data_IF_662542886030
#
_entry.id   IF_662542886030
#
_cell.length_a   1.000
_cell.length_b   1.000
_cell.length_c   1.000
_cell.angle_alpha   90.00
_cell.angle_beta   90.00
_cell.angle_gamma   90.00
#
_symmetry.space_group_name_H-M   'P 1'
#
loop_
_entity.id
_entity.type
_entity.pdbx_description
1 polymer ?
#
# COMPACT_ATOMS: atom_id res chain seq x y z
N UNK A 1 12.28 5.21 27.93
CA UNK A 1 11.17 6.32 26.67
C UNK A 1 10.31 4.71 25.86
N UNK A 2 9.29 4.76 26.08
CA UNK A 2 8.94 3.23 25.46
C UNK A 2 8.62 4.11 24.11
N UNK A 3 9.55 3.38 23.21
CA UNK A 3 9.34 3.68 21.40
C UNK A 3 8.07 3.67 20.81
N UNK A 4 6.92 4.75 20.18
CA UNK A 4 5.71 3.99 20.11
C UNK A 4 6.36 3.32 18.84
N UNK A 5 5.23 1.86 18.66
CA UNK A 5 5.47 1.14 17.57
C UNK A 5 4.78 1.35 16.35
N UNK A 6 5.71 1.38 15.18
CA UNK A 6 4.80 2.14 13.92
C UNK A 6 3.65 1.62 13.92
N UNK A 7 3.06 1.99 13.07
CA UNK A 7 1.35 1.74 12.74
C UNK A 7 1.47 1.45 11.14
N UNK A 8 1.56 0.24 10.81
CA UNK A 8 1.66 -0.74 9.90
C UNK A 8 0.37 -0.83 8.72
N UNK A 9 0.69 -0.07 8.15
CA UNK A 9 -1.00 -0.24 6.66
C UNK A 9 -0.76 -0.64 5.36
N UNK A 10 -1.38 -2.26 5.15
CA UNK A 10 -1.42 -2.35 3.95
C UNK A 10 -2.33 -1.96 3.13
N UNK A 11 -1.94 -1.89 2.13
CA UNK A 11 -2.59 -1.35 0.84
C UNK A 11 -3.08 -2.63 -0.45
N UNK A 12 -4.12 -3.15 0.02
CA UNK A 12 -4.54 -4.31 -0.82
C UNK A 12 -5.57 -4.35 -1.11
N UNK A 13 -5.80 -5.60 -2.74
CA UNK A 13 -6.45 -5.84 -3.13
C UNK A 13 -6.76 -6.96 -3.75
N UNK A 14 -7.20 -7.53 -4.58
CA UNK A 14 -6.97 -8.92 -5.36
C UNK A 14 -7.76 -8.59 -7.38
N UNK A 15 -7.76 -7.72 -7.15
CA UNK A 15 -7.92 -6.64 -8.61
C UNK A 15 -6.74 -5.81 -8.91
N UNK A 16 -6.48 -6.19 -10.04
CA UNK A 16 -5.17 -5.15 -10.64
C UNK A 16 -5.73 -4.06 -10.95
N UNK A 17 -4.95 -2.80 -11.07
CA UNK A 17 -4.84 -1.87 -11.96
C UNK A 17 -5.90 -1.06 -10.63
N UNK A 18 -6.76 -1.23 -9.58
CA UNK A 18 -7.29 0.20 -8.73
C UNK A 18 -6.67 1.20 -8.22
N UNK A 19 -5.28 0.64 -8.39
CA UNK A 19 -4.58 1.79 -7.58
C UNK A 19 -3.45 2.05 -6.45
N UNK A 20 -3.48 0.64 -6.33
CA UNK A 20 -3.04 0.38 -4.42
C UNK A 20 -1.46 1.20 -4.62
N UNK A 21 -0.66 0.69 -5.76
CA UNK A 21 0.75 1.54 -5.63
C UNK A 21 0.61 3.41 -5.95
N UNK A 22 -0.18 3.69 -6.69
CA UNK A 22 -0.89 4.66 -6.33
C UNK A 22 -1.01 5.79 -5.43
N UNK A 23 -1.97 5.29 -4.74
CA UNK A 23 -2.39 5.51 -3.03
C UNK A 23 -1.44 5.54 -2.27
N UNK A 24 -0.04 4.04 -2.15
CA UNK A 24 0.74 3.99 -1.49
C UNK A 24 1.86 5.59 -1.74
N UNK A 25 2.11 6.12 -2.48
CA UNK A 25 2.58 7.25 -3.05
C UNK A 25 2.02 8.29 -2.78
N UNK A 26 0.44 8.47 -3.01
CA UNK A 26 0.08 9.61 -2.34
C UNK A 26 -0.17 9.59 -0.83
N UNK A 27 -0.34 8.54 -0.58
CA UNK A 27 -0.57 8.61 1.18
C UNK A 27 0.91 8.74 1.80
N UNK A 28 2.13 8.55 1.41
CA UNK A 28 3.39 8.62 1.80
C UNK A 28 3.36 10.33 1.83
N UNK A 29 3.21 11.31 0.75
CA UNK A 29 3.15 12.62 0.72
C UNK A 29 2.42 13.32 1.84
N UNK A 30 0.92 12.39 1.50
CA UNK A 30 -0.11 13.14 2.97
C UNK A 30 0.44 13.27 3.97
N UNK A 31 1.05 12.26 4.19
CA UNK A 31 1.88 11.82 5.63
C UNK A 31 3.14 12.79 5.83
N UNK A 32 3.85 12.93 4.86
CA UNK A 32 4.72 13.70 5.27
C UNK A 32 4.24 15.12 5.20
N UNK A 33 3.61 15.73 4.19
CA UNK A 33 2.86 16.93 5.12
C UNK A 33 2.01 16.96 6.57
N UNK A 34 1.48 16.02 6.79
CA UNK A 34 1.22 16.12 8.52
C UNK A 34 2.66 15.83 8.93
N UNK A 35 3.73 16.04 8.84
CA UNK A 35 4.49 15.75 9.84
C UNK A 35 5.24 14.27 9.67
N UNK A 36 4.73 13.75 9.50
CA UNK A 36 5.08 12.03 9.92
C UNK A 36 6.33 11.31 8.86
N UNK A 37 7.27 10.21 9.64
CA UNK A 37 8.36 9.75 8.84
C UNK A 37 7.06 8.51 8.72
N UNK A 38 7.38 8.09 7.28
CA UNK A 38 6.86 7.01 6.69
C UNK A 38 8.15 6.04 6.35
N UNK A 39 7.62 5.20 5.96
CA UNK A 39 8.45 3.81 5.51
C UNK A 39 7.67 3.26 4.10
N UNK A 40 7.60 3.55 2.84
CA UNK A 40 7.31 2.72 2.05
C UNK A 40 8.41 1.18 2.07
N UNK A 41 7.29 0.04 1.67
CA UNK A 41 7.96 -1.56 1.58
C UNK A 41 6.89 -1.59 0.51
N UNK A 42 7.88 -2.35 -1.19
CA UNK A 42 6.98 -2.26 -2.04
C UNK A 42 7.06 -3.76 -2.25
N UNK A 43 5.96 -4.53 -2.17
CA UNK A 43 6.00 -5.98 -2.13
C UNK A 43 5.32 -6.79 -3.40
N UNK A 44 5.11 -5.73 -4.87
CA UNK A 44 4.41 -5.91 -5.83
C UNK A 44 6.12 -6.36 -6.77
N UNK A 45 6.06 -7.76 -7.37
CA UNK A 45 6.89 -7.62 -8.10
C UNK A 45 6.99 -7.09 -9.41
N UNK A 46 5.81 -6.68 -9.74
CA UNK A 46 5.73 -5.43 -11.10
C UNK A 46 6.30 -4.05 -10.57
N UNK A 47 7.31 -4.30 -9.41
CA UNK A 47 7.94 -3.01 -9.19
C UNK A 47 7.29 -1.41 -9.16
N UNK A 48 5.92 -1.12 -9.39
CA UNK A 48 5.62 0.15 -9.78
C UNK A 48 5.92 1.30 -8.88
N UNK A 49 5.99 0.46 -7.49
CA UNK A 49 6.28 1.64 -6.63
C UNK A 49 7.97 1.96 -6.23
N UNK A 50 8.56 1.02 -6.75
CA UNK A 50 9.82 1.30 -7.01
C UNK A 50 10.54 2.05 -7.90
N UNK A 51 9.77 1.48 -9.45
CA UNK A 51 10.05 2.35 -10.85
C UNK A 51 10.15 3.81 -10.16
N UNK A 52 8.44 4.30 -9.36
CA UNK A 52 8.44 5.67 -9.12
C UNK A 52 9.71 6.44 -8.78
N UNK A 53 10.24 5.75 -7.71
CA UNK A 53 11.50 6.26 -6.72
C UNK A 53 12.51 5.84 -7.26
N UNK A 54 13.13 5.55 -8.73
CA UNK A 54 14.16 5.23 -9.28
C UNK A 54 15.13 5.84 -8.44
N UNK A 55 15.90 7.39 -8.83
CA UNK A 55 16.46 7.92 -8.86
C UNK A 55 16.74 7.74 -7.22
N UNK A 56 16.32 7.35 -6.42
CA UNK A 56 16.86 7.39 -5.23
C UNK A 56 17.22 5.93 -4.51
N UNK A 57 17.21 4.83 -5.06
CA UNK A 57 17.14 3.43 -5.36
C UNK A 57 18.89 2.52 -5.68
N UNK A 58 19.74 2.55 -4.90
CA UNK A 58 21.07 1.66 -5.04
C UNK A 58 21.08 0.93 -4.84
N UNK A 59 22.22 -0.01 -5.67
CA UNK A 59 22.49 -2.00 -4.99
C UNK A 59 21.18 -2.36 -5.60
N UNK A 60 20.70 -1.87 -6.46
CA UNK A 60 18.86 -2.30 -6.53
C UNK A 60 18.46 -4.10 -6.35
N UNK A 61 19.72 -4.95 -7.19
CA UNK A 61 19.80 -6.21 -7.38
C UNK A 61 19.54 -6.91 -6.21
N UNK A 62 20.76 -6.26 -5.27
CA UNK A 62 21.71 -7.45 -3.85
C UNK A 62 20.09 -6.71 -2.89
N UNK A 63 19.80 -5.74 -2.75
CA UNK A 63 18.98 -4.50 -1.54
C UNK A 63 17.94 -4.29 -1.69
N UNK A 64 17.10 -5.26 -1.60
CA UNK A 64 15.35 -4.98 -1.99
C UNK A 64 14.83 -6.19 -0.88
N UNK A 65 13.14 -6.32 -0.96
CA UNK A 65 12.71 -6.83 -0.09
C UNK A 65 12.26 -8.38 -0.36
N UNK A 66 12.58 -9.04 -1.77
CA UNK A 66 12.80 -10.42 -1.85
C UNK A 66 14.21 -10.96 -1.12
N UNK A 67 15.70 -10.17 -1.03
CA UNK A 67 16.70 -10.71 -0.39
C UNK A 67 16.95 -10.34 1.10
N UNK A 68 15.90 -9.35 1.37
CA UNK A 68 15.69 -9.06 3.01
C UNK A 68 14.38 -10.47 3.48
N UNK A 69 13.67 -10.79 2.51
CA UNK A 69 12.74 -12.08 3.30
C UNK A 69 13.45 -12.87 3.42
N UNK A 70 14.33 -13.35 2.61
CA UNK A 70 15.04 -14.67 2.37
C UNK A 70 16.37 -14.58 3.50
N UNK A 71 16.36 -13.73 3.76
CA UNK A 71 17.91 -12.94 5.11
C UNK A 71 19.19 -13.15 3.88
N UNK A 72 18.98 -12.72 2.88
CA UNK A 72 20.24 -12.22 1.92
C UNK A 72 21.03 -11.19 1.88
N UNK A 73 19.83 -10.88 2.34
CA UNK A 73 20.19 -8.49 2.81
C UNK A 73 19.76 -8.30 4.14
N UNK A 74 20.50 -7.60 4.79
CA UNK A 74 20.00 -6.72 6.33
C UNK A 74 19.28 -5.76 6.09
N UNK A 75 17.77 -5.16 6.67
CA UNK A 75 17.22 -4.49 6.44
C UNK A 75 17.94 -3.02 6.77
N UNK A 76 18.85 -2.72 7.28
CA UNK A 76 19.61 -1.29 6.83
C UNK A 76 20.27 -1.00 5.68
N UNK A 77 20.09 -2.26 4.87
CA UNK A 77 21.28 -2.34 3.57
C UNK A 77 19.89 -1.57 2.74
N UNK A 78 18.62 -2.62 2.79
CA UNK A 78 17.49 -2.31 1.93
C UNK A 78 17.06 -0.90 2.17
N UNK A 79 17.06 -0.10 3.26
CA UNK A 79 16.24 0.86 3.04
C UNK A 79 17.04 2.42 2.39
N UNK A 80 16.41 2.51 1.19
CA UNK A 80 16.89 4.26 0.88
C UNK A 80 16.02 5.21 1.63
N UNK A 81 16.92 6.31 1.29
CA UNK A 81 15.95 7.60 1.74
C UNK A 81 15.48 8.78 0.37
N UNK A 82 14.29 8.65 0.43
CA UNK A 82 13.92 9.70 -0.78
C UNK A 82 13.94 11.12 -0.24
N UNK A 83 13.28 11.35 1.09
CA UNK A 83 13.76 12.69 1.45
C UNK A 83 14.10 12.69 3.23
N UNK A 84 13.94 13.84 3.83
CA UNK A 84 13.76 13.76 5.41
C UNK A 84 12.63 12.84 5.86
N UNK A 85 11.15 12.45 5.32
CA UNK A 85 10.46 11.89 5.84
C UNK A 85 10.34 10.52 5.35
N UNK A 86 10.21 10.69 3.76
CA UNK A 86 9.86 9.20 3.46
C UNK A 86 11.48 8.27 2.60
N UNK A 87 11.05 7.19 3.19
CA UNK A 87 11.89 6.03 2.95
C UNK A 87 11.17 5.43 2.27
N UNK A 88 12.01 4.14 1.61
CA UNK A 88 11.76 2.87 0.84
C UNK A 88 12.34 2.09 0.78
N UNK A 89 11.90 0.67 1.10
CA UNK A 89 12.74 -0.58 0.91
C UNK A 89 11.96 -0.98 -0.38
N UNK A 90 12.54 -1.51 -1.23
CA UNK A 90 12.51 -1.71 -3.15
C UNK A 90 11.89 -3.27 -3.15
N UNK A 91 11.12 -2.94 -4.27
CA UNK A 91 10.75 -4.77 -4.92
C UNK A 91 11.83 -5.20 -5.37
N UNK A 92 11.38 -6.30 -6.23
CA UNK A 92 12.68 -6.98 -7.31
C UNK A 92 11.34 -7.57 -8.11
N UNK A 93 11.77 -8.04 -9.47
CA UNK A 93 11.18 -9.10 -10.15
C UNK A 93 10.98 -10.22 -9.77
N UNK A 94 12.27 -10.75 -9.34
CA UNK A 94 12.78 -12.29 -8.15
C UNK A 94 11.49 -12.29 -6.99
N UNK A 95 11.19 -11.25 -6.55
CA UNK A 95 10.05 -11.22 -5.57
C UNK A 95 9.01 -12.51 -5.87
N UNK A 96 8.68 -12.16 -7.15
CA UNK A 96 7.43 -14.17 -7.41
C UNK A 96 8.12 -14.66 -7.23
N UNK A 97 9.33 -15.32 -6.74
CA UNK A 97 10.31 -16.60 -6.75
C UNK A 97 9.86 -16.87 -5.14
N UNK A 98 9.35 -15.84 -4.28
CA UNK A 98 8.95 -16.01 -3.22
C UNK A 98 8.03 -17.28 -2.37
N UNK A 99 7.01 -16.78 -4.01
CA UNK A 99 5.70 -18.05 -3.66
C UNK A 99 6.33 -19.37 -3.64
N UNK A 100 7.72 -19.66 -4.33
CA UNK A 100 7.54 -21.54 -4.96
C UNK A 100 9.05 -21.84 -3.93
N UNK A 101 9.54 -20.91 -3.16
CA UNK A 101 10.67 -21.55 -1.78
C UNK A 101 10.06 -22.02 -0.65
N UNK A 102 10.81 -22.99 -0.33
CA UNK A 102 10.66 -23.64 0.70
C UNK A 102 11.07 -23.09 2.10
N UNK A 103 10.57 -22.47 2.94
CA UNK A 103 10.50 -21.81 3.55
C UNK A 103 10.21 -21.92 4.98
N UNK A 104 10.40 -22.40 6.65
CA UNK A 104 9.75 -21.89 7.23
C UNK A 104 8.93 -21.18 7.87
N UNK A 105 7.67 -21.29 8.23
CA UNK A 105 6.67 -19.73 8.96
C UNK A 105 7.33 -18.78 7.37
N UNK A 106 7.05 -19.49 6.34
CA UNK A 106 7.17 -18.17 4.85
C UNK A 106 6.37 -16.89 5.39
N UNK A 107 4.91 -17.43 5.70
CA UNK A 107 3.92 -16.14 5.95
C UNK A 107 4.23 -14.97 7.15
N UNK A 108 5.09 -15.42 7.52
CA UNK A 108 5.46 -14.64 9.09
C UNK A 108 6.98 -13.65 8.84
N UNK A 109 7.65 -13.60 7.68
CA UNK A 109 8.82 -13.40 7.45
C UNK A 109 9.12 -11.85 7.37
N UNK A 110 8.44 -10.81 7.21
CA UNK A 110 7.99 -9.69 7.16
C UNK A 110 7.87 -9.28 8.39
N UNK A 111 7.38 -9.89 9.40
CA UNK A 111 6.92 -9.14 11.11
C UNK A 111 7.82 -9.69 11.45
N UNK A 112 8.96 -10.21 11.93
CA UNK A 112 10.54 -10.84 11.79
C UNK A 112 11.16 -10.06 11.22
N UNK A 113 11.75 -9.51 9.89
CA UNK A 113 12.59 -8.61 9.86
C UNK A 113 12.08 -6.95 10.23
N UNK A 114 10.32 -6.52 10.15
CA UNK A 114 9.97 -5.38 10.87
C UNK A 114 10.44 -4.77 12.54
N UNK A 115 9.92 -6.03 13.14
CA UNK A 115 9.86 -6.32 15.15
C UNK A 115 11.39 -5.84 15.51
N UNK A 116 12.27 -6.45 14.84
CA UNK A 116 13.81 -6.30 15.25
C UNK A 116 14.51 -4.89 14.88
N UNK A 117 14.08 -4.28 13.48
CA UNK A 117 14.58 -3.39 12.92
C UNK A 117 14.29 -1.99 13.09
N UNK A 118 12.82 -1.88 12.83
CA UNK A 118 12.37 -0.79 12.87
C UNK A 118 12.46 0.38 13.62
N UNK A 119 12.52 0.05 14.77
CA UNK A 119 12.50 0.45 16.39
C UNK A 119 13.45 1.71 16.53
N UNK A 120 14.92 1.39 15.37
CA UNK A 120 15.98 2.27 15.26
C UNK A 120 15.86 3.67 14.55
N UNK A 121 14.68 3.82 13.39
CA UNK A 121 14.52 4.53 12.39
C UNK A 121 13.53 5.53 12.85
N UNK A 122 12.30 5.38 14.19
CA UNK A 122 10.93 6.12 14.26
C UNK A 122 9.84 6.26 13.60
N UNK A 123 9.97 5.21 12.45
CA UNK A 123 8.82 5.73 11.50
C UNK A 123 7.19 5.64 12.48
N UNK A 124 6.37 6.70 11.55
CA UNK A 124 5.11 6.74 12.21
C UNK A 124 4.24 5.77 11.75
N UNK A 125 4.61 5.76 10.30
CA UNK A 125 3.76 4.88 9.35
C UNK A 125 4.85 3.86 8.31
N UNK A 126 4.48 2.70 8.03
CA UNK A 126 4.64 1.71 7.55
C UNK A 126 3.57 1.28 6.30
N UNK A 127 3.82 1.95 5.37
CA UNK A 127 3.24 1.41 4.22
C UNK A 127 3.60 0.13 3.28
N UNK A 128 2.58 -1.07 3.27
CA UNK A 128 2.82 -2.17 2.19
C UNK A 128 1.84 -1.91 1.08
N UNK A 129 2.82 -1.64 -0.38
CA UNK A 129 2.51 -1.95 -1.23
C UNK A 129 2.19 -3.11 -2.07
N UNK A 130 1.18 -3.96 -2.50
CA UNK A 130 0.94 -5.57 -2.40
C UNK A 130 0.43 -6.02 -3.77
N UNK A 131 0.80 -7.30 -4.24
CA UNK A 131 0.53 -7.21 -5.98
C UNK A 131 -1.14 -7.97 -5.15
N UNK A 132 -1.39 -7.71 -6.63
CA UNK A 132 -2.86 -8.51 -7.16
C UNK A 132 -3.08 -9.52 -6.38
N UNK A 133 -2.78 -10.69 -5.70
CA UNK A 133 -3.15 -11.53 -5.86
C UNK A 133 -2.80 -12.45 -4.41
N UNK A 134 -3.34 -13.62 -3.66
CA UNK A 134 -3.30 -13.93 -2.20
C UNK A 134 -2.16 -15.10 -2.60
N UNK A 135 -0.98 -13.98 -2.37
CA UNK A 135 0.77 -14.91 -2.70
C UNK A 135 0.81 -14.95 -1.22
N UNK A 136 1.73 -15.50 -1.23
CA UNK A 136 2.65 -15.85 0.34
C UNK A 136 3.34 -14.25 0.81
N UNK A 137 3.68 -13.52 -0.35
CA UNK A 137 3.71 -12.07 -0.47
C UNK A 137 2.79 -11.33 0.40
N UNK A 138 1.35 -11.19 0.01
CA UNK A 138 0.57 -10.76 0.60
C UNK A 138 0.24 -11.03 2.36
N UNK A 139 0.25 -12.62 2.28
CA UNK A 139 0.51 -12.99 3.45
C UNK A 139 0.81 -12.31 4.26
N UNK A 140 2.42 -12.21 4.14
CA UNK A 140 3.27 -11.27 4.90
C UNK A 140 2.63 -10.25 5.54
N UNK A 141 2.75 -9.33 4.19
CA UNK A 141 1.90 -8.13 4.33
C UNK A 141 0.36 -8.14 5.52
N UNK A 142 -0.18 -8.93 5.39
CA UNK A 142 -1.24 -8.89 6.38
C UNK A 142 -0.79 -9.46 7.81
N UNK A 143 0.01 -10.61 7.95
CA UNK A 143 0.06 -10.71 9.14
C UNK A 143 1.14 -9.85 9.92
N UNK A 144 1.06 -8.69 9.03
CA UNK A 144 2.09 -8.06 9.63
C UNK A 144 1.40 -6.40 10.29
N UNK A 145 -0.06 -6.07 9.47
CA UNK A 145 -0.51 -5.08 9.44
C UNK A 145 -1.60 -4.95 10.92
N UNK A 146 -1.48 -3.58 10.86
CA UNK A 146 -2.04 -3.12 12.06
C UNK A 146 -3.84 -2.40 11.40
N UNK A 147 -3.60 -2.14 10.28
CA UNK A 147 -4.86 -1.83 9.80
C UNK A 147 -4.38 -2.32 8.08
N UNK A 148 -5.79 -2.50 7.32
CA UNK A 148 -5.97 -2.43 5.70
C UNK A 148 -6.59 -1.46 4.93
N UNK A 149 -6.20 -0.71 3.84
CA UNK A 149 -6.89 -0.20 2.81
C UNK A 149 -6.99 -0.96 1.61
N UNK A 150 -8.51 -0.84 1.28
CA UNK A 150 -8.84 -1.25 -0.26
C UNK A 150 -9.27 -0.56 -0.72
N UNK A 151 -8.86 0.05 -1.41
CA UNK A 151 -9.08 0.72 -3.04
C UNK A 151 -9.93 -0.48 -3.75
N UNK A 152 -11.18 0.55 -4.08
CA UNK A 152 -12.16 -0.36 -5.06
C UNK A 152 -12.87 0.69 -6.28
N UNK A 153 -12.74 0.37 -7.48
CA UNK A 153 -13.26 1.18 -8.17
C UNK A 153 -14.02 0.28 -8.68
N UNK A 154 -14.93 1.29 -9.11
CA UNK A 154 -16.63 0.81 -9.17
C UNK A 154 -16.82 0.38 -10.56
N UNK A 155 -16.54 -0.80 -10.98
CA UNK A 155 -16.75 -1.38 -12.54
C UNK A 155 -17.35 -2.75 -11.89
N UNK A 156 -17.24 -3.29 -13.36
CA UNK A 156 -18.14 -4.89 -12.96
C UNK A 156 -17.24 -5.78 -12.45
N UNK A 157 -17.35 -6.64 -11.67
CA UNK A 157 -16.58 -7.50 -11.14
C UNK A 157 -15.91 -6.95 -9.51
N UNK A 158 -16.03 -5.65 -9.41
CA UNK A 158 -15.34 -5.07 -8.48
C UNK A 158 -16.02 -5.41 -7.04
N UNK A 159 -17.28 -5.97 -6.57
CA UNK A 159 -17.68 -5.93 -5.39
C UNK A 159 -17.30 -8.17 -5.66
N UNK A 160 -17.24 -8.71 -6.19
CA UNK A 160 -16.81 -10.13 -6.36
C UNK A 160 -15.44 -10.15 -5.95
N UNK A 161 -14.10 -9.60 -6.84
CA UNK A 161 -13.15 -9.57 -6.05
C UNK A 161 -12.35 -8.85 -4.78
N UNK A 162 -13.80 -8.10 -4.15
CA UNK A 162 -13.44 -7.21 -2.88
C UNK A 162 -14.32 -8.35 -1.96
N UNK A 163 -15.02 -9.12 -2.05
CA UNK A 163 -15.94 -10.34 -1.49
C UNK A 163 -14.94 -11.58 -0.94
N UNK A 164 -13.82 -11.56 -2.26
CA UNK A 164 -13.57 -12.60 -2.19
C UNK A 164 -11.55 -12.14 -1.01
N UNK A 165 -11.87 -10.93 -1.05
CA UNK A 165 -10.68 -10.35 -0.26
C UNK A 165 -11.02 -10.31 1.13
N UNK A 166 -12.16 -10.00 1.32
CA UNK A 166 -12.73 -9.96 2.73
C UNK A 166 -13.17 -11.12 3.76
N UNK A 167 -13.30 -12.48 2.84
CA UNK A 167 -13.42 -13.57 2.88
C UNK A 167 -11.70 -14.14 4.02
N UNK A 168 -11.30 -13.74 2.69
CA UNK A 168 -9.76 -14.10 3.36
C UNK A 168 -9.14 -13.59 4.67
N UNK A 169 -9.52 -12.60 5.19
CA UNK A 169 -8.82 -11.12 6.22
C UNK A 169 -10.15 -11.57 7.42
N UNK A 170 -11.25 -11.27 7.20
CA UNK A 170 -12.68 -11.45 8.19
C UNK A 170 -12.13 -12.48 9.58
N UNK A 171 -11.91 -14.12 9.13
CA UNK A 171 -11.33 -14.47 10.15
C UNK A 171 -10.39 -14.20 11.14
N UNK A 172 -9.42 -13.24 10.49
CA UNK A 172 -8.28 -12.94 11.89
C UNK A 172 -8.55 -11.44 12.37
N UNK A 173 -10.02 -10.68 12.05
CA UNK A 173 -10.55 -9.98 12.27
C UNK A 173 -9.47 -8.11 12.47
N UNK A 174 -9.05 -8.32 11.41
CA UNK A 174 -8.32 -7.01 10.61
C UNK A 174 -9.58 -5.80 10.58
N UNK A 175 -8.84 -4.89 11.51
CA UNK A 175 -8.79 -3.30 10.74
C UNK A 175 -9.30 -3.56 9.38
N UNK A 176 -9.86 -3.26 8.77
CA UNK A 176 -10.07 -2.35 7.24
C UNK A 176 -11.08 -1.39 6.76
N UNK A 177 -10.34 -0.42 5.72
CA UNK A 177 -11.44 0.22 5.21
C UNK A 177 -11.13 0.56 3.95
N UNK A 178 -12.68 0.97 3.34
CA UNK A 178 -12.15 0.68 1.88
C UNK A 178 -12.69 2.01 1.74
N UNK A 179 -11.76 2.59 0.24
CA UNK A 179 -11.52 3.71 -0.43
C UNK A 179 -12.40 3.27 -1.96
N UNK A 180 -13.51 4.17 -2.28
CA UNK A 180 -14.01 4.21 -3.49
C UNK A 180 -12.66 5.53 -4.78
N UNK A 181 -11.92 4.51 -4.99
CA UNK A 181 -11.26 4.87 -5.71
C UNK A 181 -10.72 5.03 -7.20
N UNK A 182 -10.60 6.16 -8.03
CA UNK A 182 -10.50 5.77 -9.44
C UNK A 182 -12.11 6.60 -9.84
N UNK A 183 -13.37 7.30 -9.27
CA UNK A 183 -14.84 7.42 -9.11
C UNK A 183 -14.34 8.38 -10.17
N UNK A 184 -15.39 8.39 -11.34
CA UNK A 184 -15.76 8.45 -12.58
C UNK A 184 -17.03 9.13 -12.65
N UNK A 185 -16.70 10.27 -12.44
CA UNK A 185 -18.92 10.82 -12.64
C UNK A 185 -19.32 10.68 -13.65
N UNK A 186 -20.46 10.61 -13.47
CA UNK A 186 -21.93 10.36 -14.39
C UNK A 186 -21.60 9.08 -15.75
N UNK A 187 -21.30 7.75 -15.47
CA UNK A 187 -21.35 6.52 -15.84
C UNK A 187 -22.78 6.03 -15.42
N UNK A 188 -24.12 5.95 -16.00
CA UNK A 188 -25.37 5.55 -15.39
C UNK A 188 -25.18 3.57 -15.75
N UNK A 189 -23.98 2.91 -16.15
CA UNK A 189 -23.92 1.73 -16.00
C UNK A 189 -23.40 1.36 -15.39
N UNK A 190 -22.14 2.12 -14.10
CA UNK A 190 -21.66 1.89 -13.02
C UNK A 190 -22.48 2.30 -11.82
N UNK A 191 -23.89 3.26 -11.37
CA UNK A 191 -24.91 3.65 -10.58
C UNK A 191 -25.25 2.40 -9.69
N UNK A 192 -25.32 1.20 -10.54
CA UNK A 192 -25.80 0.07 -9.75
C UNK A 192 -24.66 -0.92 -8.77
N UNK A 193 -23.66 -0.40 -9.32
CA UNK A 193 -22.21 -1.86 -8.81
C UNK A 193 -22.03 -0.38 -7.31
N UNK A 194 -21.51 0.88 -7.26
CA UNK A 194 -21.73 1.80 -6.76
C UNK A 194 -22.74 1.69 -5.12
N UNK A 195 -24.27 1.58 -6.04
CA UNK A 195 -25.23 1.22 -5.06
C UNK A 195 -24.84 -0.09 -4.13
N UNK A 196 -24.82 -0.75 -4.66
CA UNK A 196 -24.40 -2.31 -4.37
C UNK A 196 -23.15 -2.41 -3.38
N UNK A 197 -22.11 -1.35 -3.50
CA UNK A 197 -21.23 -1.40 -2.82
C UNK A 197 -21.38 -0.81 -1.36
N UNK A 198 -21.84 0.46 -1.87
CA UNK A 198 -23.04 1.33 -0.40
C UNK A 198 -23.15 0.68 0.47
N UNK A 199 -24.55 0.00 -0.02
CA UNK A 199 -25.35 -0.90 0.66
C UNK A 199 -24.39 -1.95 1.52
N UNK A 200 -23.83 -2.85 0.73
CA UNK A 200 -23.05 -3.89 1.76
C UNK A 200 -22.15 -3.27 2.56
N UNK A 201 -21.56 -2.16 2.29
CA UNK A 201 -19.93 -1.56 3.04
C UNK A 201 -20.11 -0.33 3.94
N UNK A 202 -21.35 0.38 3.34
CA UNK A 202 -21.09 1.44 4.06
C UNK A 202 -20.22 2.19 5.07
N UNK A 203 -19.86 1.35 6.21
CA UNK A 203 -19.44 1.22 7.42
C UNK A 203 -18.17 1.45 7.19
N UNK A 204 -17.42 0.39 6.21
CA UNK A 204 -16.07 0.52 5.95
C UNK A 204 -15.32 1.56 4.81
N UNK A 205 -16.44 2.04 4.57
CA UNK A 205 -16.32 3.24 3.14
C UNK A 205 -15.99 4.44 4.38
N UNK A 206 -14.66 4.85 3.78
CA UNK A 206 -13.98 6.36 4.50
C UNK A 206 -14.21 6.96 3.73
N UNK A 207 -14.22 7.29 1.93
CA UNK A 207 -14.65 8.39 0.76
C UNK A 207 -14.31 8.01 0.02
N UNK A 208 -14.14 8.63 -1.29
CA UNK A 208 -13.96 8.79 -2.48
C UNK A 208 -13.01 9.36 -3.03
N UNK A 209 -11.93 9.09 -4.06
CA UNK A 209 -10.75 9.96 -5.21
C UNK A 209 -11.35 9.50 -6.15
N UNK A 210 -11.52 10.49 -6.76
CA UNK A 210 -11.69 10.69 -8.04
C UNK A 210 -10.86 10.40 -9.38
N UNK A 211 -11.26 9.97 -10.68
CA UNK A 211 -10.39 9.85 -11.33
C UNK A 211 -9.74 10.97 -11.53
N UNK A 212 -8.70 11.76 -11.86
CA UNK A 212 -7.77 13.07 -12.29
C UNK A 212 -6.92 12.37 -13.16
N UNK A 213 -6.86 13.50 -14.65
CA UNK A 213 -5.94 13.00 -15.27
C UNK A 213 -4.49 14.04 -14.84
N UNK A 214 -4.08 14.19 -14.44
CA UNK A 214 -3.36 14.86 -13.36
C UNK A 214 -2.32 13.97 -12.54
N UNK A 215 -3.05 12.63 -12.26
CA UNK A 215 -2.40 11.82 -11.27
C UNK A 215 -1.86 11.08 -12.46
N UNK A 216 -2.15 10.64 -13.73
CA UNK A 216 -1.44 9.73 -14.87
C UNK A 216 -0.03 10.98 -15.12
N UNK A 217 -0.08 12.06 -14.44
CA UNK A 217 0.92 13.11 -15.18
C UNK A 217 1.88 13.06 -14.13
N UNK A 218 1.78 12.96 -13.13
CA UNK A 218 2.92 12.76 -11.95
C UNK A 218 3.26 11.54 -11.72
N UNK A 219 2.74 10.44 -12.25
CA UNK A 219 3.22 9.04 -12.02
C UNK A 219 4.29 8.90 -13.03
N UNK A 220 3.54 9.03 -14.67
CA UNK A 220 4.49 9.03 -15.55
C UNK A 220 5.65 9.83 -15.62
N UNK A 221 5.46 11.08 -15.09
CA UNK A 221 6.77 11.88 -14.76
C UNK A 221 7.64 11.84 -13.43
N UNK A 222 7.42 10.72 -13.29
CA UNK A 222 7.95 10.64 -11.40
C UNK A 222 7.91 12.09 -10.58
N UNK A 223 7.24 12.83 -10.77
CA UNK A 223 6.87 13.80 -10.60
C UNK A 223 6.39 14.02 -8.53
N UNK A 224 6.70 15.16 -7.51
CA UNK A 224 5.65 14.84 -6.23
C UNK A 224 4.34 15.83 -7.05
N UNK A 225 3.49 14.49 -6.30
CA UNK A 225 2.10 15.43 -6.60
C UNK A 225 1.98 16.58 -6.15
N UNK A 226 1.21 17.75 -6.71
CA UNK A 226 0.81 18.84 -6.57
C UNK A 226 0.21 18.95 -5.16
N UNK A 227 0.28 19.90 -3.93
CA UNK A 227 -0.62 19.72 -2.88
C UNK A 227 -1.76 20.66 -2.92
N UNK A 228 -1.80 21.27 -3.63
CA UNK A 228 -2.71 22.19 -4.31
C UNK A 228 -4.09 21.15 -4.90
N UNK A 229 -3.58 20.25 -5.81
CA UNK A 229 -4.37 19.67 -6.62
C UNK A 229 -5.25 19.15 -5.70
N UNK A 230 -6.55 18.80 -6.83
CA UNK A 230 -8.01 18.18 -6.21
C UNK A 230 -7.91 16.81 -5.51
N UNK A 231 -7.40 16.12 -6.61
CA UNK A 231 -6.68 14.86 -5.76
C UNK A 231 -6.18 14.54 -4.84
N UNK A 232 -5.54 15.75 -4.60
CA UNK A 232 -4.21 15.57 -3.54
C UNK A 232 -5.19 16.06 -2.36
N UNK A 233 -5.99 16.76 -2.25
CA UNK A 233 -6.79 17.21 -1.29
C UNK A 233 -7.86 15.89 -0.61
N UNK A 234 -8.51 15.29 -2.18
CA UNK A 234 -9.25 13.90 -1.94
C UNK A 234 -8.39 12.73 -1.29
N UNK A 235 -7.41 12.98 -1.59
CA UNK A 235 -6.38 11.35 -0.93
C UNK A 235 -6.17 11.90 0.42
N UNK A 236 -5.68 13.35 1.14
CA UNK A 236 -5.83 13.78 2.31
C UNK A 236 -6.89 13.83 3.41
N UNK A 237 -8.24 14.33 2.93
CA UNK A 237 -9.19 14.03 3.59
C UNK A 237 -9.72 12.78 3.78
N UNK A 238 -9.30 11.94 2.83
CA UNK A 238 -9.71 10.31 2.82
C UNK A 238 -8.99 9.78 4.18
N UNK A 239 -7.64 10.24 4.18
CA UNK A 239 -6.34 9.65 4.46
C UNK A 239 -6.84 9.94 6.10
N UNK A 240 -7.16 11.29 6.08
CA UNK A 240 -7.89 11.49 7.59
C UNK A 240 -8.67 10.97 8.40
N UNK A 241 -9.55 10.16 7.64
CA UNK A 241 -10.68 9.59 7.61
C UNK A 241 -10.80 8.14 8.19
N UNK A 242 -9.79 7.98 7.55
CA UNK A 242 -9.02 6.55 7.62
C UNK A 242 -8.20 6.12 8.96
N UNK A 243 -7.01 7.18 9.38
CA UNK A 243 -6.62 7.28 10.45
C UNK A 243 -7.06 7.98 11.84
N UNK A 244 -8.77 8.43 11.66
CA UNK A 244 -9.22 9.25 12.82
C UNK A 244 -8.37 10.73 13.11
N UNK A 245 -7.94 11.01 12.54
CA UNK A 245 -6.97 12.29 12.50
C UNK A 245 -7.60 14.10 12.05
#
# INVERSE_FOLDING_TARGET
MDRKKSNIITIANLKGGVGKSTLSILFSYVLKDLGKKVLLIDMDSQNALTSYFRKYIFNFDKNNIYNLLIGNAYFDQCINKINDHIFIIPSHPFLDEFNYKNIDNKENLLSFCLDKNTLSYNFDYILLDTPPSFSFVLKNALNTTNRIIIPVQPETWSIESLEILIKKIIDKSYNFSIIVNQFIKNRNILKEVEDALYRRYNNYIKGKIHYYNSIKVFIINRLEPDIKSKYYKEAKNVLKNILDL
#
